data_IF_946177402872
#
_entry.id   IF_946177402872
#
_cell.length_a   1.000
_cell.length_b   1.000
_cell.length_c   1.000
_cell.angle_alpha   90.00
_cell.angle_beta   90.00
_cell.angle_gamma   90.00
#
_symmetry.space_group_name_H-M   'P 1'
#
loop_
_entity.id
_entity.type
_entity.pdbx_description
1 polymer ?
#
# COMPACT_ATOMS: atom_id res chain seq x y z
N UNK A 1 -15.22 -3.96 -15.90
CA UNK A 1 -14.48 -4.76 -16.24
C UNK A 1 -13.06 -4.71 -16.58
N UNK A 2 -12.63 -3.47 -17.04
CA UNK A 2 -11.54 -3.20 -17.91
C UNK A 2 -10.35 -3.04 -16.90
N UNK A 3 -10.58 -3.58 -15.68
CA UNK A 3 -9.12 -3.59 -14.72
C UNK A 3 -8.52 -5.04 -14.19
N UNK A 4 -9.08 -6.01 -15.02
CA UNK A 4 -8.40 -7.10 -15.46
C UNK A 4 -7.56 -6.99 -17.02
N UNK A 5 -6.53 -7.96 -16.09
CA UNK A 5 -5.24 -8.67 -17.04
C UNK A 5 -6.15 -9.57 -18.22
N UNK A 6 -6.16 -9.01 -19.87
CA UNK A 6 -6.69 -9.57 -20.80
C UNK A 6 -6.25 -11.22 -20.73
N UNK A 7 -4.99 -11.10 -20.12
CA UNK A 7 -4.16 -12.65 -20.69
C UNK A 7 -5.08 -13.71 -19.38
N UNK A 8 -5.60 -12.76 -18.21
CA UNK A 8 -6.43 -13.84 -17.71
C UNK A 8 -7.72 -14.58 -18.36
N UNK A 9 -8.06 -13.97 -19.62
CA UNK A 9 -9.64 -14.50 -20.31
C UNK A 9 -10.74 -14.18 -19.44
N UNK A 10 -11.85 -15.12 -19.61
CA UNK A 10 -12.50 -14.61 -18.53
C UNK A 10 -12.77 -16.24 -17.20
N UNK A 11 -11.93 -16.48 -17.51
CA UNK A 11 -11.81 -18.25 -16.60
C UNK A 11 -11.25 -17.45 -14.67
N UNK A 12 -11.73 -16.51 -14.69
CA UNK A 12 -11.53 -15.84 -13.18
C UNK A 12 -12.83 -15.89 -12.32
N UNK A 13 -12.51 -15.76 -11.26
CA UNK A 13 -14.06 -15.61 -9.83
C UNK A 13 -13.88 -14.30 -9.98
N UNK A 14 -15.28 -13.90 -10.21
CA UNK A 14 -15.16 -12.21 -10.48
C UNK A 14 -15.50 -11.39 -9.30
N UNK A 15 -16.19 -12.11 -7.98
CA UNK A 15 -16.36 -12.03 -6.64
C UNK A 15 -14.69 -11.68 -6.03
N UNK A 16 -13.99 -12.40 -6.28
CA UNK A 16 -12.46 -12.89 -5.66
C UNK A 16 -11.48 -11.20 -6.67
N UNK A 17 -11.83 -11.15 -7.93
CA UNK A 17 -11.21 -9.99 -8.62
C UNK A 17 -11.72 -8.66 -8.02
N UNK A 18 -13.06 -8.73 -7.90
CA UNK A 18 -13.40 -7.42 -7.43
C UNK A 18 -12.80 -7.00 -5.50
N UNK A 19 -12.60 -8.01 -4.61
CA UNK A 19 -11.99 -8.29 -3.34
C UNK A 19 -10.60 -7.31 -3.75
N UNK A 20 -9.85 -8.20 -4.48
CA UNK A 20 -8.47 -8.18 -4.56
C UNK A 20 -8.20 -6.74 -5.20
N UNK A 21 -9.21 -6.01 -5.89
CA UNK A 21 -9.16 -4.51 -6.67
C UNK A 21 -9.38 -3.85 -5.37
N UNK A 22 -10.37 -4.05 -4.75
CA UNK A 22 -10.64 -3.10 -3.31
C UNK A 22 -9.44 -3.17 -2.58
N UNK A 23 -8.71 -4.14 -2.20
CA UNK A 23 -7.95 -4.65 -1.00
C UNK A 23 -6.51 -3.63 -1.83
N UNK A 24 -6.55 -4.04 -2.99
CA UNK A 24 -5.06 -2.95 -3.90
C UNK A 24 -4.85 -1.87 -3.68
N UNK A 25 -6.28 -1.20 -4.15
CA UNK A 25 -6.80 0.46 -3.43
C UNK A 25 -6.23 0.51 -1.96
N UNK A 26 -6.76 -0.41 -1.22
CA UNK A 26 -6.84 -0.13 0.40
C UNK A 26 -5.45 0.17 0.70
N UNK A 27 -4.42 -1.16 0.29
CA UNK A 27 -3.43 -0.82 0.52
C UNK A 27 -2.47 0.12 -0.29
N UNK A 28 -2.55 0.33 -0.98
CA UNK A 28 -2.35 1.67 -2.36
C UNK A 28 -2.64 3.21 -1.66
N UNK A 29 -3.25 3.19 -0.77
CA UNK A 29 -3.80 4.41 0.07
C UNK A 29 -2.64 5.04 0.59
N UNK A 30 -2.95 6.65 -0.22
CA UNK A 30 -1.77 7.65 0.10
C UNK A 30 -1.43 7.81 1.91
N UNK A 31 -2.10 8.00 2.57
CA UNK A 31 -2.37 7.93 3.85
C UNK A 31 -1.84 6.55 4.46
N UNK A 32 -0.69 6.34 5.32
CA UNK A 32 -0.44 5.42 6.03
C UNK A 32 -1.27 4.85 7.30
N UNK A 33 -1.56 5.79 7.57
CA UNK A 33 -2.81 5.40 8.46
C UNK A 33 -4.26 4.85 8.24
N UNK A 34 -4.47 4.92 6.83
CA UNK A 34 -5.48 4.49 6.43
C UNK A 34 -5.21 2.90 5.66
N UNK A 35 -4.19 2.71 5.50
CA UNK A 35 -3.69 1.32 5.01
C UNK A 35 -4.03 0.46 5.76
N UNK A 36 -4.25 -1.01 5.39
CA UNK A 36 -4.80 -2.03 6.42
C UNK A 36 -3.87 -2.67 7.02
N UNK A 37 -3.73 -3.34 7.97
CA UNK A 37 -2.43 -4.26 8.25
C UNK A 37 -2.75 -5.18 7.52
N UNK A 38 -1.76 -6.36 7.46
CA UNK A 38 -1.53 -7.66 6.77
C UNK A 38 -2.57 -8.43 7.02
N UNK A 39 -2.90 -8.73 8.56
CA UNK A 39 -3.79 -9.46 8.71
C UNK A 39 -5.21 -8.90 8.75
N UNK A 40 -5.30 -7.67 8.38
CA UNK A 40 -6.76 -7.56 7.80
C UNK A 40 -7.13 -7.38 6.18
N UNK A 41 -5.87 -7.30 5.51
CA UNK A 41 -5.76 -7.17 4.38
C UNK A 41 -6.32 -9.28 3.87
N UNK A 42 -5.48 -10.13 4.60
CA UNK A 42 -5.74 -11.22 4.32
C UNK A 42 -7.23 -12.15 4.57
N UNK A 43 -7.61 -11.23 5.76
CA UNK A 43 -8.92 -11.58 6.28
C UNK A 43 -9.90 -11.39 4.87
N UNK A 44 -10.16 -10.30 4.61
CA UNK A 44 -11.12 -9.69 3.65
C UNK A 44 -10.18 -10.55 2.10
N UNK A 45 -9.54 -11.06 1.91
CA UNK A 45 -8.91 -11.63 0.87
C UNK A 45 -9.26 -13.28 0.74
N UNK A 46 -9.34 -13.49 2.15
CA UNK A 46 -10.14 -14.84 2.27
C UNK A 46 -11.90 -14.90 2.42
N UNK A 47 -12.51 -13.77 2.15
CA UNK A 47 -13.83 -13.58 2.13
C UNK A 47 -14.51 -13.31 3.69
N UNK A 48 -13.91 -13.30 4.97
CA UNK A 48 -13.55 -13.89 6.24
C UNK A 48 -14.52 -12.53 6.82
N UNK A 49 -14.04 -11.76 6.02
CA UNK A 49 -14.69 -9.98 6.81
C UNK A 49 -14.82 -8.99 5.60
N UNK A 50 -15.79 -8.10 5.98
CA UNK A 50 -16.36 -6.96 4.93
C UNK A 50 -15.14 -6.36 4.58
N UNK A 51 -15.19 -5.63 3.60
CA UNK A 51 -13.63 -4.91 2.92
C UNK A 51 -14.98 -3.36 3.59
N UNK A 52 -13.81 -2.54 3.22
CA UNK A 52 -14.26 -0.80 3.79
C UNK A 52 -14.43 -0.10 2.45
N UNK A 53 -15.39 0.60 2.71
CA UNK A 53 -16.08 1.77 1.75
C UNK A 53 -15.33 2.10 1.31
N UNK A 54 -14.58 2.55 -0.02
CA UNK A 54 -13.31 3.22 -0.20
C UNK A 54 -14.15 4.32 -1.16
N UNK A 55 -13.56 5.21 -1.03
CA UNK A 55 -14.01 6.72 -2.31
C UNK A 55 -14.19 6.41 -3.30
N UNK A 56 -14.76 6.84 -4.12
CA UNK A 56 -15.20 6.99 -5.63
C UNK A 56 -13.54 7.21 -6.63
N UNK A 57 -12.62 8.07 -5.83
CA UNK A 57 -11.61 8.97 -5.95
C UNK A 57 -10.92 8.62 -5.12
N UNK A 58 -9.67 8.43 -5.51
CA UNK A 58 -8.16 8.51 -5.29
C UNK A 58 -8.26 9.61 -4.09
N UNK A 59 -8.01 9.33 -2.46
CA UNK A 59 -7.65 10.48 -1.87
C UNK A 59 -5.71 11.40 -2.23
N UNK A 60 -5.87 12.89 -2.64
CA UNK A 60 -4.95 13.48 -2.64
C UNK A 60 -3.78 13.11 -1.69
N UNK A 61 -2.38 12.80 -2.27
CA UNK A 61 -1.28 12.46 -1.05
C UNK A 61 -1.17 13.35 -0.29
N UNK A 62 -1.13 13.16 1.03
CA UNK A 62 -1.12 13.96 2.21
C UNK A 62 0.07 13.67 2.59
N UNK A 63 2.07 14.34 2.32
CA UNK A 63 2.53 13.96 3.52
C UNK A 63 2.86 14.71 4.63
N UNK A 64 2.55 14.05 5.49
CA UNK A 64 3.07 15.03 6.60
C UNK A 64 4.14 14.98 6.87
N UNK A 65 4.89 15.98 6.69
CA UNK A 65 6.18 16.72 6.83
C UNK A 65 5.67 16.84 8.59
N UNK A 66 6.08 15.60 9.35
CA UNK A 66 6.61 16.27 10.54
C UNK A 66 7.26 16.98 10.48
N UNK A 67 7.15 18.09 11.70
CA UNK A 67 8.37 19.34 12.15
C UNK A 67 9.62 18.32 12.89
N UNK A 68 10.16 18.03 12.23
CA UNK A 68 11.93 17.63 12.64
C UNK A 68 12.23 18.94 12.46
N UNK A 69 12.14 19.27 13.98
CA UNK A 69 12.91 20.57 14.44
C UNK A 69 13.66 20.89 13.33
N UNK A 70 13.69 22.31 12.32
CA UNK A 70 14.48 22.95 11.71
C UNK A 70 15.43 23.55 12.50
N UNK A 71 15.73 23.14 13.14
CA UNK A 71 17.33 23.51 14.07
C UNK A 71 17.77 23.10 12.88
N UNK A 72 18.26 24.08 12.02
CA UNK A 72 19.73 24.04 10.89
C UNK A 72 20.28 24.71 12.12
N UNK A 73 21.34 23.33 12.47
CA UNK A 73 22.66 23.24 13.52
C UNK A 73 23.59 22.68 12.50
N UNK A 74 24.43 23.38 11.82
CA UNK A 74 25.62 22.67 10.81
C UNK A 74 26.43 21.66 11.53
N UNK A 75 25.95 20.44 11.66
CA UNK A 75 26.70 19.17 11.75
C UNK A 75 26.35 18.60 11.19
N UNK A 76 27.42 18.12 9.85
CA UNK A 76 27.56 17.15 8.72
C UNK A 76 27.46 16.32 9.41
N UNK A 77 26.65 15.20 9.24
CA UNK A 77 26.46 13.77 9.54
C UNK A 77 26.87 13.24 9.18
N UNK A 78 27.56 11.88 9.11
CA UNK A 78 28.42 11.08 8.47
C UNK A 78 27.15 9.69 8.09
N UNK A 79 26.96 9.63 6.97
CA UNK A 79 26.68 8.16 6.58
C UNK A 79 27.44 7.47 6.50
N UNK A 80 27.39 6.70 7.17
CA UNK A 80 28.39 4.74 7.19
C UNK A 80 27.04 3.75 6.40
N UNK A 81 27.48 3.96 5.83
CA UNK A 81 26.89 2.45 4.69
C UNK A 81 27.64 1.31 4.93
N UNK A 82 26.44 0.24 5.53
CA UNK A 82 26.90 -1.05 5.38
C UNK A 82 26.74 -1.92 4.53
N UNK A 83 27.63 -1.73 3.78
CA UNK A 83 27.55 -2.79 2.11
C UNK A 83 27.84 -4.09 2.66
N UNK A 84 25.75 -5.01 2.88
CA UNK A 84 26.56 -6.44 2.87
C UNK A 84 27.05 -6.79 1.37
N UNK A 85 28.34 -7.45 1.59
CA UNK A 85 28.91 -8.14 0.67
C UNK A 85 28.31 -9.39 0.17
N UNK A 86 27.62 -9.83 -1.28
CA UNK A 86 27.53 -10.71 -1.62
C UNK A 86 28.88 -11.68 -1.98
N UNK A 87 28.72 -12.87 -1.14
CA UNK A 87 29.19 -13.77 -1.17
C UNK A 87 28.96 -14.42 -2.36
N UNK A 88 30.25 -15.34 -2.83
CA UNK A 88 30.45 -16.00 -4.09
C UNK A 88 30.33 -17.35 -4.39
#
# INVERSE_FOLDING_TARGET
>A
MSAMDEKLGEEFNREQAECLGVVGLWCGHPDRNARPSIRQAFQVLNLESTWPELPQKMPVPTYHIWPTSLSISSSRGSVTFSSCQAGR
#
